data_IF_461541505005
#
_entry.id   IF_461541505005
#
_cell.length_a   1.000
_cell.length_b   1.000
_cell.length_c   1.000
_cell.angle_alpha   90.00
_cell.angle_beta   90.00
_cell.angle_gamma   90.00
#
_symmetry.space_group_name_H-M   'P 1'
#
loop_
_entity.id
_entity.type
_entity.pdbx_description
1 polymer ?
#
# COMPACT_ATOMS: atom_id res chain seq x y z
N UNK A 1 -67.37 -75.05 -28.78
CA UNK A 1 -66.87 -74.22 -27.97
C UNK A 1 -65.89 -73.34 -28.38
N UNK A 2 -66.27 -72.24 -28.72
CA UNK A 2 -65.24 -71.40 -29.43
C UNK A 2 -64.09 -70.74 -28.04
N UNK A 3 -62.85 -70.87 -28.21
CA UNK A 3 -61.94 -70.31 -27.32
C UNK A 3 -61.84 -68.57 -27.61
N UNK A 4 -62.03 -67.66 -26.97
CA UNK A 4 -61.96 -66.74 -26.65
C UNK A 4 -60.29 -66.10 -26.48
N UNK A 5 -59.92 -65.49 -27.68
CA UNK A 5 -58.92 -64.69 -27.47
C UNK A 5 -59.06 -63.46 -26.68
N UNK A 6 -58.13 -63.36 -25.55
CA UNK A 6 -58.28 -62.31 -25.13
C UNK A 6 -57.13 -61.41 -25.47
N UNK A 7 -57.38 -59.96 -26.74
CA UNK A 7 -56.22 -59.47 -27.10
C UNK A 7 -55.83 -58.18 -26.19
N UNK A 8 -54.79 -58.63 -25.39
CA UNK A 8 -53.83 -57.65 -24.20
C UNK A 8 -53.45 -56.61 -25.09
N UNK A 9 -53.73 -55.57 -24.94
CA UNK A 9 -53.41 -54.15 -25.58
C UNK A 9 -52.07 -53.91 -24.82
N UNK A 10 -51.14 -53.82 -25.84
CA UNK A 10 -49.75 -53.33 -25.27
C UNK A 10 -50.28 -51.80 -24.44
N UNK A 11 -49.61 -51.73 -23.23
CA UNK A 11 -49.86 -50.81 -22.18
C UNK A 11 -48.53 -49.83 -23.33
N UNK A 12 -48.92 -48.84 -23.95
CA UNK A 12 -47.85 -47.64 -24.08
C UNK A 12 -47.63 -47.20 -23.07
N UNK A 13 -46.00 -47.21 -22.92
CA UNK A 13 -45.02 -46.60 -21.75
C UNK A 13 -45.02 -45.50 -22.46
N UNK A 14 -45.57 -44.35 -21.79
CA UNK A 14 -45.70 -43.20 -22.02
C UNK A 14 -43.76 -42.62 -21.36
N UNK A 15 -42.79 -42.52 -22.06
CA UNK A 15 -40.97 -41.90 -22.23
C UNK A 15 -41.44 -40.84 -21.55
N UNK A 16 -41.37 -40.71 -20.63
CA UNK A 16 -40.99 -39.20 -19.96
C UNK A 16 -39.91 -38.66 -19.94
N UNK A 17 -40.08 -37.58 -21.27
CA UNK A 17 -38.69 -37.36 -21.49
C UNK A 17 -38.25 -36.27 -20.12
N UNK A 18 -37.10 -37.09 -19.78
CA UNK A 18 -36.73 -35.96 -18.54
C UNK A 18 -35.43 -35.59 -18.99
N UNK A 19 -36.05 -33.95 -18.83
CA UNK A 19 -34.79 -32.89 -20.09
C UNK A 19 -33.93 -33.46 -19.33
N UNK A 20 -32.69 -33.68 -19.20
CA UNK A 20 -31.52 -34.29 -19.03
C UNK A 20 -30.98 -32.94 -18.11
N UNK A 21 -30.77 -33.68 -16.82
CA UNK A 21 -29.79 -33.15 -15.83
C UNK A 21 -29.14 -32.18 -16.79
N UNK A 22 -28.36 -32.23 -17.14
CA UNK A 22 -27.34 -31.96 -17.57
C UNK A 22 -27.54 -30.32 -18.22
N UNK A 23 -29.08 -29.90 -18.80
CA UNK A 23 -29.19 -28.44 -18.65
C UNK A 23 -29.39 -27.49 -17.69
N UNK A 24 -30.03 -28.15 -16.43
CA UNK A 24 -29.87 -27.71 -14.82
C UNK A 24 -28.29 -27.37 -14.32
N UNK A 25 -27.48 -28.27 -15.18
CA UNK A 25 -26.27 -27.79 -14.34
C UNK A 25 -25.58 -26.98 -15.72
N UNK A 26 -25.76 -26.79 -16.47
CA UNK A 26 -25.25 -26.03 -17.38
C UNK A 26 -25.45 -24.56 -17.24
N UNK A 27 -26.61 -24.18 -16.91
CA UNK A 27 -27.56 -22.71 -16.55
C UNK A 27 -26.93 -22.50 -14.96
N UNK A 28 -26.84 -23.32 -14.28
CA UNK A 28 -25.97 -23.05 -13.11
C UNK A 28 -24.43 -22.85 -12.76
N UNK A 29 -23.58 -23.27 -13.77
CA UNK A 29 -22.23 -23.33 -14.30
C UNK A 29 -22.39 -21.96 -15.08
N UNK A 30 -23.24 -21.14 -16.28
CA UNK A 30 -22.91 -20.35 -16.49
C UNK A 30 -23.35 -18.92 -15.42
N UNK A 31 -24.53 -19.14 -14.63
CA UNK A 31 -24.87 -18.49 -13.59
C UNK A 31 -23.52 -18.31 -12.57
N UNK A 32 -23.16 -18.94 -12.29
CA UNK A 32 -21.91 -19.12 -11.24
C UNK A 32 -20.78 -18.17 -11.80
N UNK A 33 -20.45 -18.32 -13.42
CA UNK A 33 -19.30 -17.46 -13.98
C UNK A 33 -19.84 -16.08 -14.26
N UNK A 34 -21.12 -16.03 -14.47
CA UNK A 34 -21.74 -14.47 -14.15
C UNK A 34 -21.23 -14.16 -13.07
N UNK A 35 -21.94 -14.23 -11.77
CA UNK A 35 -22.05 -14.14 -10.29
C UNK A 35 -20.06 -13.49 -10.38
N UNK A 36 -19.24 -14.72 -10.38
CA UNK A 36 -17.84 -14.66 -10.48
C UNK A 36 -17.17 -13.43 -10.80
N UNK A 37 -17.38 -13.18 -12.27
CA UNK A 37 -17.18 -11.77 -13.11
C UNK A 37 -17.70 -10.24 -12.86
N UNK A 38 -19.09 -10.45 -12.14
CA UNK A 38 -19.65 -9.73 -11.30
C UNK A 38 -18.57 -9.01 -10.52
N UNK A 39 -18.45 -10.10 -9.38
CA UNK A 39 -18.21 -9.81 -8.81
C UNK A 39 -16.57 -9.10 -8.77
N UNK A 40 -15.88 -10.06 -9.39
CA UNK A 40 -14.57 -9.47 -9.54
C UNK A 40 -14.41 -8.03 -10.74
N UNK A 41 -15.47 -7.81 -11.62
CA UNK A 41 -15.75 -6.28 -11.97
C UNK A 41 -15.60 -5.17 -10.87
N UNK A 42 -16.44 -5.03 -9.79
CA UNK A 42 -16.72 -4.59 -8.61
C UNK A 42 -16.00 -4.34 -7.86
N UNK A 43 -15.27 -5.72 -7.73
CA UNK A 43 -14.01 -5.94 -6.76
C UNK A 43 -12.77 -4.76 -7.69
N UNK A 44 -12.63 -4.86 -8.72
CA UNK A 44 -11.55 -4.05 -9.39
C UNK A 44 -11.92 -2.34 -9.68
N UNK A 45 -13.44 -2.25 -9.42
CA UNK A 45 -13.93 -0.91 -9.71
C UNK A 45 -13.54 -0.49 -8.46
N UNK A 46 -13.58 -1.50 -7.25
CA UNK A 46 -13.67 -0.83 -6.25
C UNK A 46 -12.32 -0.61 -5.16
N UNK A 47 -11.15 -1.23 -6.49
CA UNK A 47 -9.80 -0.97 -5.76
C UNK A 47 -9.72 0.61 -6.61
N UNK A 48 -9.89 0.32 -7.90
CA UNK A 48 -9.80 1.73 -8.60
C UNK A 48 -10.36 2.70 -8.12
N UNK A 49 -11.22 2.96 -7.20
CA UNK A 49 -11.94 3.71 -6.78
C UNK A 49 -11.53 4.17 -5.59
N UNK A 50 -10.71 3.48 -4.59
CA UNK A 50 -9.75 3.68 -3.67
C UNK A 50 -8.79 4.42 -3.69
N UNK A 51 -8.07 4.13 -4.89
CA UNK A 51 -6.66 5.01 -5.68
C UNK A 51 -6.80 6.45 -5.86
N UNK A 52 -8.07 6.51 -6.35
CA UNK A 52 -8.16 7.94 -6.43
C UNK A 52 -9.01 8.85 -5.51
N UNK A 53 -9.49 8.34 -5.00
CA UNK A 53 -10.95 8.57 -4.17
C UNK A 53 -9.76 9.83 -3.15
N UNK A 54 -9.59 11.21 -3.18
CA UNK A 54 -9.34 12.22 -2.57
C UNK A 54 -9.28 12.33 -1.04
N UNK A 55 -9.96 11.28 -0.51
CA UNK A 55 -10.09 11.55 0.91
C UNK A 55 -9.17 10.42 1.39
N UNK A 56 -8.46 9.54 0.99
CA UNK A 56 -7.32 8.57 1.03
C UNK A 56 -6.30 8.67 0.50
N UNK A 57 -5.77 10.07 0.06
CA UNK A 57 -4.76 10.87 -0.48
C UNK A 57 -4.03 11.30 0.84
N UNK A 58 -2.45 11.56 0.96
CA UNK A 58 -1.77 11.94 2.18
C UNK A 58 -2.13 13.32 1.76
N UNK A 59 -2.41 14.14 3.11
CA UNK A 59 -3.03 15.64 2.69
C UNK A 59 -2.07 16.25 4.22
N UNK A 60 -2.10 15.65 5.00
CA UNK A 60 -0.96 16.12 6.14
C UNK A 60 0.25 15.16 6.56
N UNK A 61 1.04 15.71 6.81
CA UNK A 61 2.35 15.23 7.09
C UNK A 61 2.93 15.66 8.25
N UNK A 62 2.73 15.16 9.49
CA UNK A 62 3.17 15.16 11.13
C UNK A 62 4.52 14.65 10.97
N UNK A 63 5.88 15.76 11.45
CA UNK A 63 7.04 15.32 11.43
C UNK A 63 7.05 15.39 12.77
N UNK A 64 7.82 14.39 13.23
CA UNK A 64 8.38 15.11 14.66
C UNK A 64 9.73 14.33 14.88
N UNK A 65 10.13 15.26 16.49
CA UNK A 65 11.85 14.81 16.31
C UNK A 65 13.06 15.44 15.30
N UNK A 66 12.76 16.21 14.74
CA UNK A 66 13.51 16.76 13.78
C UNK A 66 14.18 18.51 14.42
N UNK A 67 15.24 18.62 14.74
CA UNK A 67 15.54 19.89 15.27
C UNK A 67 16.61 20.54 13.65
N UNK A 68 17.20 19.77 13.10
CA UNK A 68 18.25 20.41 12.59
C UNK A 68 17.69 20.19 10.87
N UNK A 69 16.96 19.20 10.59
CA UNK A 69 16.44 19.08 8.98
C UNK A 69 15.14 19.37 9.18
N UNK A 70 14.91 20.42 8.21
CA UNK A 70 13.65 20.80 8.09
C UNK A 70 12.13 19.94 7.60
N UNK A 71 11.04 19.88 7.99
CA UNK A 71 10.35 19.52 7.06
C UNK A 71 9.41 19.31 6.06
N UNK A 72 10.11 20.44 5.08
CA UNK A 72 10.10 20.49 3.81
C UNK A 72 11.50 19.33 3.05
N UNK A 73 12.30 19.50 3.77
CA UNK A 73 13.74 18.48 3.38
C UNK A 73 13.33 16.93 3.27
N UNK A 74 12.77 16.86 4.85
CA UNK A 74 11.86 15.16 5.00
C UNK A 74 10.89 15.18 3.98
N UNK A 75 10.25 15.60 3.94
CA UNK A 75 9.04 15.56 3.39
C UNK A 75 9.38 15.06 1.50
N UNK A 76 10.31 15.92 0.60
CA UNK A 76 10.90 15.81 -0.55
C UNK A 76 11.54 14.65 -0.72
N UNK A 77 11.85 13.97 0.66
CA UNK A 77 13.05 13.23 0.27
C UNK A 77 12.17 11.94 0.72
N UNK A 78 10.88 11.82 1.14
CA UNK A 78 10.20 10.94 1.77
C UNK A 78 9.41 10.60 0.33
N UNK A 79 9.19 11.85 -0.55
CA UNK A 79 8.40 11.51 -1.56
C UNK A 79 6.85 11.81 -1.64
N UNK A 80 6.19 12.39 -0.79
CA UNK A 80 4.94 12.85 0.03
C UNK A 80 4.92 13.99 -0.75
N UNK A 81 5.07 14.61 -1.29
CA UNK A 81 4.51 15.94 -1.64
C UNK A 81 4.03 16.05 -3.11
N UNK A 82 3.99 14.80 -3.52
CA UNK A 82 2.58 14.53 -4.80
C UNK A 82 1.44 14.00 -4.33
N UNK A 83 1.21 14.13 -2.90
CA UNK A 83 -0.39 13.59 -2.18
C UNK A 83 -0.28 12.06 -2.87
N UNK A 84 0.25 11.45 -1.91
CA UNK A 84 0.31 9.62 -3.21
C UNK A 84 -1.25 8.99 -2.24
N UNK A 85 -1.80 8.07 -2.93
CA UNK A 85 -2.82 7.31 -2.07
C UNK A 85 -2.21 7.05 -0.78
N UNK A 86 -2.60 7.10 0.40
CA UNK A 86 -2.22 6.93 2.07
C UNK A 86 -2.25 5.08 1.83
N UNK A 87 -3.39 4.18 1.63
CA UNK A 87 -3.60 3.21 1.36
C UNK A 87 -2.76 1.89 0.91
N UNK A 88 -2.10 2.50 -0.15
CA UNK A 88 -1.20 2.04 -0.98
C UNK A 88 0.32 2.42 -0.86
N UNK A 89 0.35 3.36 0.09
CA UNK A 89 1.59 3.66 0.56
C UNK A 89 2.59 2.96 1.55
N UNK A 90 3.90 2.08 0.53
CA UNK A 90 4.92 1.56 1.28
C UNK A 90 5.90 2.71 2.17
N UNK A 91 5.28 2.06 3.62
CA UNK A 91 5.81 3.09 4.37
C UNK A 91 7.22 2.55 4.88
N UNK A 92 7.68 1.32 4.41
CA UNK A 92 8.59 1.17 4.61
C UNK A 92 9.95 1.71 3.77
N UNK A 93 9.51 1.71 2.51
CA UNK A 93 10.36 2.32 1.81
C UNK A 93 10.82 3.84 1.70
N UNK A 94 9.52 4.41 2.39
CA UNK A 94 9.36 5.87 2.79
C UNK A 94 10.46 6.18 3.77
N UNK A 95 10.49 4.72 4.87
CA UNK A 95 11.41 5.53 6.06
C UNK A 95 12.65 5.07 5.91
N UNK A 96 13.09 4.16 4.88
CA UNK A 96 14.58 3.78 4.24
C UNK A 96 15.03 4.74 3.55
N UNK A 97 14.12 5.81 3.07
CA UNK A 97 14.60 7.12 2.10
C UNK A 97 14.72 8.05 3.06
N UNK A 98 14.21 8.10 4.14
CA UNK A 98 14.72 9.70 5.25
C UNK A 98 15.81 8.90 5.77
N UNK A 99 16.08 8.08 6.21
CA UNK A 99 16.95 7.31 6.81
C UNK A 99 18.36 7.15 6.08
N UNK A 100 18.39 7.08 4.32
CA UNK A 100 19.66 7.54 3.75
C UNK A 100 20.24 9.21 4.22
N UNK A 101 19.49 10.21 4.77
CA UNK A 101 19.58 11.56 4.93
C UNK A 101 20.90 11.14 6.61
N UNK A 102 22.13 11.91 5.79
CA UNK A 102 22.99 11.90 7.18
C UNK A 102 22.66 11.98 8.25
N UNK A 103 22.00 13.36 8.71
CA UNK A 103 21.45 13.76 9.79
C UNK A 103 20.76 12.78 10.75
N UNK A 104 20.24 11.69 9.83
CA UNK A 104 18.75 11.08 10.47
C UNK A 104 19.57 9.31 10.75
N UNK A 105 19.33 9.19 12.17
CA UNK A 105 19.93 8.25 12.83
C UNK A 105 18.88 7.16 12.63
N UNK A 106 17.21 7.50 13.08
CA UNK A 106 16.46 6.51 12.81
C UNK A 106 15.01 6.93 12.49
N UNK A 107 14.64 6.68 11.58
CA UNK A 107 12.84 7.06 11.03
C UNK A 107 11.83 5.84 11.16
N UNK A 108 10.86 6.20 12.36
CA UNK A 108 9.41 5.67 11.89
C UNK A 108 8.27 5.97 11.00
N UNK A 109 7.94 5.50 10.16
CA UNK A 109 6.73 6.17 9.77
C UNK A 109 5.29 5.36 9.70
N UNK A 110 4.45 6.22 10.13
CA UNK A 110 3.05 5.58 10.76
C UNK A 110 1.52 6.30 9.98
N UNK A 111 0.71 5.31 9.23
CA UNK A 111 -0.48 5.81 9.06
C UNK A 111 -0.93 6.51 10.25
N UNK A 112 -1.88 8.00 9.82
CA UNK A 112 -2.66 8.45 10.87
C UNK A 112 -4.21 8.28 9.69
N UNK A 113 -4.91 7.20 9.68
CA UNK A 113 -6.48 7.80 9.04
C UNK A 113 -6.68 8.67 9.25
N UNK A 114 -7.71 9.28 8.37
CA UNK A 114 -7.58 8.75 6.98
C UNK A 114 -7.07 9.71 5.95
N UNK A 115 -6.34 10.53 6.27
CA UNK A 115 -5.62 11.16 5.30
C UNK A 115 -3.58 11.91 5.64
N UNK A 116 -3.43 10.72 7.09
CA UNK A 116 -2.00 11.93 7.37
C UNK A 116 -1.19 10.95 7.73
N UNK A 117 -0.10 10.89 7.66
CA UNK A 117 1.34 9.88 7.78
C UNK A 117 2.08 10.79 9.08
N UNK A 118 2.22 10.09 9.77
CA UNK A 118 3.32 10.67 10.98
C UNK A 118 4.27 10.09 10.48
N UNK A 119 5.31 10.71 10.73
CA UNK A 119 7.40 10.84 10.50
C UNK A 119 7.77 11.07 11.67
N UNK A 120 8.16 10.24 12.36
CA UNK A 120 8.77 10.25 13.57
C UNK A 120 10.60 9.65 13.42
N UNK A 121 11.40 11.22 13.02
CA UNK A 121 12.95 10.82 13.03
C UNK A 121 13.43 10.78 14.46
N UNK A 122 15.13 10.21 14.69
CA UNK A 122 15.64 10.91 15.48
C UNK A 122 17.06 11.02 15.03
N UNK A 123 17.19 12.67 14.90
CA UNK A 123 18.36 12.93 14.33
C UNK A 123 19.55 12.32 15.08
N UNK A 124 20.96 12.24 14.36
CA UNK A 124 22.17 11.85 15.27
C UNK A 124 22.99 13.40 15.68
N UNK A 125 23.90 13.08 16.55
CA UNK A 125 24.10 14.16 17.54
C UNK A 125 25.54 14.36 17.15
N UNK A 126 26.00 15.64 16.51
CA UNK A 126 27.61 15.57 16.66
C UNK A 126 28.43 15.63 17.66
N UNK A 127 29.29 14.99 17.76
CA UNK A 127 30.11 14.58 19.11
C UNK A 127 31.61 14.74 18.91
N UNK A 128 31.83 15.24 17.38
CA UNK A 128 33.04 15.59 16.91
C UNK A 128 33.36 16.55 15.85
N UNK A 129 34.42 17.55 15.92
CA UNK A 129 34.65 17.84 14.75
C UNK A 129 35.87 17.51 14.27
N UNK A 130 35.94 17.66 12.76
CA UNK A 130 37.13 16.59 11.83
C UNK A 130 37.82 18.02 11.12
N UNK A 131 39.33 18.59 11.06
CA UNK A 131 39.50 19.12 10.01
C UNK A 131 40.55 18.51 8.72
N UNK A 132 39.84 18.66 7.93
CA UNK A 132 40.21 17.83 6.72
C UNK A 132 40.58 18.73 5.83
N UNK A 133 41.76 18.81 4.90
CA UNK A 133 41.82 20.09 3.71
C UNK A 133 41.91 21.37 4.07
N UNK A 134 41.55 21.61 4.83
CA UNK A 134 41.19 22.97 6.05
C UNK A 134 39.88 23.20 5.73
N UNK A 135 38.95 22.12 5.55
CA UNK A 135 37.12 21.88 5.54
C UNK A 135 36.97 21.39 7.19
N UNK A 136 35.92 22.09 7.89
CA UNK A 136 35.79 21.49 9.20
C UNK A 136 34.45 20.37 8.40
N UNK A 137 34.41 19.38 9.28
CA UNK A 137 33.55 18.61 9.50
C UNK A 137 32.81 17.83 10.84
N UNK A 138 31.23 17.79 10.90
CA UNK A 138 30.91 16.93 11.97
C UNK A 138 30.48 16.06 12.03
N UNK A 139 31.39 15.20 12.70
CA UNK A 139 31.06 13.73 13.17
C UNK A 139 30.16 13.19 13.92
N UNK A 140 29.40 12.21 14.03
CA UNK A 140 28.78 11.73 15.22
C UNK A 140 29.20 10.65 15.99
N UNK A 141 28.88 9.85 17.23
CA UNK A 141 29.61 8.53 17.36
C UNK A 141 30.28 7.49 16.71
N UNK A 142 29.40 7.18 15.76
CA UNK A 142 30.10 6.63 14.88
C UNK A 142 30.92 6.46 13.86
N UNK A 143 31.29 7.76 13.66
CA UNK A 143 32.12 8.33 12.38
C UNK A 143 31.56 8.92 11.04
N UNK A 144 29.97 9.33 11.35
CA UNK A 144 29.19 9.54 10.43
C UNK A 144 29.87 10.93 10.01
N UNK A 145 29.97 11.55 8.65
CA UNK A 145 29.73 12.78 8.26
C UNK A 145 28.19 13.75 8.69
N UNK A 146 28.21 14.65 9.29
CA UNK A 146 26.82 14.84 9.12
C UNK A 146 26.59 16.09 8.31
N UNK A 147 27.42 16.89 8.86
CA UNK A 147 27.66 18.02 7.67
C UNK A 147 28.79 18.74 7.50
N UNK A 148 29.27 19.55 6.33
CA UNK A 148 30.49 20.71 6.11
C UNK A 148 30.10 21.60 6.84
N UNK A 149 31.32 22.41 7.65
CA UNK A 149 30.90 23.27 8.77
C UNK A 149 31.85 24.66 7.95
N UNK A 150 31.15 25.74 7.24
CA UNK A 150 31.73 26.96 6.88
C UNK A 150 33.05 27.33 7.60
N UNK A 151 34.20 27.47 7.66
CA UNK A 151 35.23 28.00 8.99
C UNK A 151 35.15 29.30 9.00
N UNK A 152 34.32 30.15 8.07
CA UNK A 152 33.75 31.30 8.38
C UNK A 152 32.42 31.63 9.45
N UNK A 153 32.05 30.99 9.94
CA UNK A 153 30.84 30.89 10.79
C UNK A 153 31.42 30.88 12.49
N UNK A 154 31.25 31.92 12.92
CA UNK A 154 31.49 32.15 14.27
C UNK A 154 30.47 31.14 15.45
N UNK A 155 31.36 30.15 15.78
CA UNK A 155 30.85 28.98 16.84
C UNK A 155 30.56 29.98 17.63
N UNK A 156 29.16 29.92 17.97
CA UNK A 156 27.83 30.47 19.05
C UNK A 156 28.23 29.02 20.05
N UNK A 157 29.30 28.52 20.34
CA UNK A 157 29.07 27.69 21.97
C UNK A 157 27.48 28.02 22.78
N UNK A 158 27.59 27.14 23.65
CA UNK A 158 26.82 27.28 24.70
C UNK A 158 27.16 28.13 25.61
#
# INVERSE_FOLDING_TARGET
>A
MPVMRTIERPRRVRRQTTRPAAWRVAVGVLGSLVCLGALGAVSFAFYGYLQTAPRYRVQQVDIEGNARTSDAAIRAVAGLDDAPPLLFLDLDAVAARISRMPLIDACRVERALPDRVRVIVQERQPVATLLVHNRLFELDCEGVVLAELDAAAPHVGP
#
